data_IF_296504821525
#
_entry.id   IF_296504821525
#
_cell.length_a   1.000
_cell.length_b   1.000
_cell.length_c   1.000
_cell.angle_alpha   90.00
_cell.angle_beta   90.00
_cell.angle_gamma   90.00
#
_symmetry.space_group_name_H-M   'P 1'
#
loop_
_entity.id
_entity.type
_entity.pdbx_description
1 polymer ?
#
# COMPACT_ATOMS: atom_id res chain seq x y z
N UNK A 1 0.42 -6.85 3.65
CA UNK A 1 0.92 -5.37 2.72
C UNK A 1 -0.40 -5.88 1.52
N UNK A 2 -1.14 -6.96 1.17
CA UNK A 2 -2.25 -6.93 0.03
C UNK A 2 -2.82 -6.29 0.93
N UNK A 3 -3.73 -6.34 2.22
CA UNK A 3 -4.63 -5.86 2.88
C UNK A 3 -4.40 -3.77 2.69
N UNK A 4 -3.13 -3.56 2.60
CA UNK A 4 -2.78 -1.82 2.43
C UNK A 4 -3.08 -1.79 1.00
N UNK A 5 -2.78 -2.66 -0.02
CA UNK A 5 -3.09 -2.67 -1.84
C UNK A 5 -4.61 -2.15 -1.57
N UNK A 6 -5.59 -3.30 -1.05
CA UNK A 6 -7.33 -3.48 -1.22
C UNK A 6 -7.92 -1.84 -0.59
N UNK A 7 -6.93 -1.72 0.84
CA UNK A 7 -7.73 -0.62 1.27
C UNK A 7 -7.56 0.73 0.70
N UNK A 8 -6.16 1.12 -0.28
CA UNK A 8 -5.83 1.69 -1.30
C UNK A 8 -6.93 2.07 -2.13
N UNK A 9 -6.87 0.66 -3.09
CA UNK A 9 -8.12 0.66 -4.14
C UNK A 9 -9.20 0.80 -3.58
N UNK A 10 -9.72 0.48 -2.55
CA UNK A 10 -10.76 0.84 -2.54
C UNK A 10 -11.17 2.57 -1.86
N UNK A 11 -10.10 3.34 -1.52
CA UNK A 11 -10.46 4.80 -0.81
C UNK A 11 -9.68 5.45 -2.38
N UNK A 12 -9.20 5.22 -3.07
CA UNK A 12 -9.00 5.69 -4.88
C UNK A 12 -10.66 5.22 -5.49
N UNK A 13 -10.93 3.91 -5.20
CA UNK A 13 -12.42 4.13 -5.90
C UNK A 13 -13.22 5.01 -5.12
N UNK A 14 -13.67 4.78 -3.95
CA UNK A 14 -14.65 6.10 -3.37
C UNK A 14 -14.32 7.49 -3.41
N UNK A 15 -13.03 7.68 -3.29
CA UNK A 15 -12.73 9.14 -3.18
C UNK A 15 -12.23 10.13 -4.32
N UNK A 16 -11.71 9.39 -4.96
CA UNK A 16 -11.12 9.86 -6.31
C UNK A 16 -11.62 9.09 -7.95
N UNK A 17 -12.77 8.82 -7.98
CA UNK A 17 -13.00 8.27 -9.16
C UNK A 17 -12.77 8.69 -10.57
N UNK A 18 -11.94 10.17 -10.26
CA UNK A 18 -11.82 10.78 -11.43
C UNK A 18 -10.29 9.94 -12.01
N UNK A 19 -9.50 9.70 -10.94
CA UNK A 19 -8.08 9.23 -11.57
C UNK A 19 -8.42 7.94 -12.36
N UNK A 20 -7.52 7.89 -13.59
CA UNK A 20 -7.42 6.57 -14.39
C UNK A 20 -7.11 5.24 -13.61
N UNK A 21 -7.66 4.33 -14.03
CA UNK A 21 -7.77 3.12 -12.85
C UNK A 21 -6.07 2.55 -12.89
N UNK A 22 -5.29 2.93 -14.34
CA UNK A 22 -4.04 2.41 -14.41
C UNK A 22 -3.19 2.92 -13.30
N UNK A 23 -3.47 4.35 -12.84
CA UNK A 23 -2.94 5.41 -12.22
C UNK A 23 -3.24 4.61 -10.64
N UNK A 24 -4.71 4.17 -10.14
CA UNK A 24 -4.58 3.75 -8.92
C UNK A 24 -4.01 2.67 -8.73
N UNK A 25 -3.98 1.49 -9.70
CA UNK A 25 -3.00 -0.13 -9.54
C UNK A 25 -1.58 1.06 -9.11
N UNK A 26 -0.84 1.60 -9.76
CA UNK A 26 0.46 2.15 -9.40
C UNK A 26 0.17 2.94 -7.95
N UNK A 27 -0.28 3.44 -7.44
CA UNK A 27 -0.72 4.23 -5.91
C UNK A 27 -0.86 3.21 -5.62
N UNK A 28 -1.76 2.84 -5.45
CA UNK A 28 -1.97 1.19 -5.02
C UNK A 28 -1.05 0.37 -4.40
N UNK A 29 -0.26 -0.32 -5.95
CA UNK A 29 0.89 -0.52 -5.86
C UNK A 29 1.59 -0.26 -4.98
N UNK A 30 2.33 1.10 -5.02
CA UNK A 30 3.60 1.64 -4.35
C UNK A 30 3.00 1.61 -2.82
N UNK A 31 1.84 1.80 -2.43
CA UNK A 31 1.55 2.36 -0.84
C UNK A 31 2.01 0.56 -0.48
N UNK A 32 1.12 -0.56 -0.77
CA UNK A 32 1.61 -2.01 -0.28
C UNK A 32 3.13 -2.09 -0.39
N UNK A 33 3.92 -1.68 -1.17
CA UNK A 33 5.59 -1.44 -1.04
C UNK A 33 5.69 -1.35 0.13
N UNK A 34 6.00 0.16 0.08
CA UNK A 34 6.26 1.04 1.31
C UNK A 34 5.51 0.91 2.41
N UNK A 35 4.49 0.13 2.62
CA UNK A 35 3.91 -0.62 4.01
C UNK A 35 4.94 -2.03 4.08
N UNK A 36 5.07 -2.36 3.34
CA UNK A 36 5.79 -3.59 3.41
C UNK A 36 7.00 -3.46 3.89
N UNK A 37 7.92 -2.47 3.32
CA UNK A 37 9.32 -1.72 3.56
C UNK A 37 9.44 -1.44 5.07
N UNK A 38 8.09 -0.55 5.79
CA UNK A 38 8.08 -0.35 7.24
C UNK A 38 7.80 -1.47 7.86
N UNK A 39 7.44 -2.58 7.60
CA UNK A 39 7.07 -3.32 8.17
C UNK A 39 8.24 -4.67 8.51
N UNK A 40 9.15 -4.56 7.61
CA UNK A 40 10.56 -5.38 6.72
C UNK A 40 11.27 -4.28 8.04
N UNK A 41 11.47 -3.31 8.48
CA UNK A 41 12.56 -2.36 9.02
C UNK A 41 11.66 -2.79 10.85
N UNK A 42 10.48 -2.99 10.68
CA UNK A 42 9.95 -2.60 12.14
C UNK A 42 10.28 -4.27 12.72
N UNK A 43 9.76 -5.28 12.05
CA UNK A 43 9.60 -6.39 12.52
C UNK A 43 10.95 -7.38 11.94
N UNK A 44 11.70 -6.99 11.23
CA UNK A 44 12.38 -7.71 11.09
C UNK A 44 13.95 -7.48 11.35
N UNK A 45 14.43 -6.13 11.75
CA UNK A 45 15.54 -5.40 11.94
C UNK A 45 15.41 -5.04 13.81
N UNK A 46 13.95 -4.98 14.06
CA UNK A 46 13.91 -4.57 15.86
C UNK A 46 13.60 -6.15 16.90
N UNK A 47 13.76 -7.14 16.15
CA UNK A 47 13.64 -8.62 16.23
C UNK A 47 14.84 -9.74 16.59
N UNK A 48 16.30 -8.82 16.32
CA UNK A 48 17.76 -9.45 16.79
C UNK A 48 17.86 -8.72 17.80
N UNK A 49 17.53 -9.49 18.98
CA UNK A 49 18.39 -9.46 20.20
C UNK A 49 17.90 -10.66 20.79
#
# INVERSE_FOLDING_TARGET
MFIVMILAMWRLEKDYIEIDLQTRIFISAGASVFSGLVSYFLFFRGDKN
#
